data_IF_399477817415
#
_entry.id   IF_399477817415
#
_cell.length_a   1.000
_cell.length_b   1.000
_cell.length_c   1.000
_cell.angle_alpha   90.00
_cell.angle_beta   90.00
_cell.angle_gamma   90.00
#
_symmetry.space_group_name_H-M   'P 1'
#
loop_
_entity.id
_entity.type
_entity.pdbx_description
1 polymer ?
#
# COMPACT_ATOMS: atom_id res chain seq x y z
N UNK A 1 4.19 16.35 -13.48
CA UNK A 1 2.81 16.40 -12.74
C UNK A 1 2.59 15.39 -12.90
N UNK A 2 3.03 14.25 -11.49
CA UNK A 2 2.13 12.88 -11.58
C UNK A 2 1.03 12.75 -10.96
N UNK A 3 -0.18 12.35 -11.68
CA UNK A 3 -1.49 11.93 -11.24
C UNK A 3 -1.95 10.39 -10.47
N UNK A 4 -2.04 10.55 -9.59
CA UNK A 4 -1.73 9.13 -8.70
C UNK A 4 -3.37 8.63 -8.88
N UNK A 5 -4.61 9.67 -9.34
CA UNK A 5 -5.72 9.26 -9.19
C UNK A 5 -6.62 9.28 -10.21
N UNK A 6 -5.64 9.02 -11.75
CA UNK A 6 -6.24 8.66 -12.80
C UNK A 6 -7.34 7.32 -12.66
N UNK A 7 -8.26 7.64 -13.53
CA UNK A 7 -9.72 7.38 -13.33
C UNK A 7 -9.77 5.91 -13.53
N UNK A 8 -9.02 5.72 -14.64
CA UNK A 8 -8.78 4.27 -15.69
C UNK A 8 -8.30 3.11 -15.21
N UNK A 9 -7.33 3.66 -13.83
CA UNK A 9 -6.65 2.75 -13.11
C UNK A 9 -7.22 2.81 -11.91
N UNK A 10 -8.37 3.38 -11.10
CA UNK A 10 -9.15 3.45 -10.09
C UNK A 10 -10.46 1.61 -9.82
N UNK A 11 -10.38 1.53 -9.35
CA UNK A 11 -11.05 0.21 -9.26
C UNK A 11 -11.93 0.50 -7.84
N UNK A 12 -12.80 -0.33 -7.41
CA UNK A 12 -13.16 -0.13 -5.75
C UNK A 12 -14.18 -1.20 -5.52
N UNK A 13 -14.33 -1.36 -4.10
CA UNK A 13 -15.19 -2.27 -3.42
C UNK A 13 -16.13 -1.40 -1.86
N UNK A 14 -17.50 -2.20 -1.54
CA UNK A 14 -18.11 -1.54 -1.12
C UNK A 14 -17.77 -3.13 0.26
N UNK A 15 -17.37 -4.26 -0.56
CA UNK A 15 -18.33 -5.67 0.57
C UNK A 15 -17.09 -5.29 2.01
N UNK A 16 -17.90 -5.74 2.61
CA UNK A 16 -17.20 -5.97 4.46
C UNK A 16 -16.95 -6.39 4.85
N UNK A 17 -15.73 -7.65 3.90
CA UNK A 17 -14.28 -7.95 3.23
C UNK A 17 -14.28 -8.16 2.28
N UNK A 18 -12.99 -8.35 1.66
CA UNK A 18 -12.50 -8.09 0.06
C UNK A 18 -10.90 -8.27 0.71
N UNK A 19 -9.95 -8.37 -0.71
CA UNK A 19 -8.60 -8.61 -0.35
C UNK A 19 -7.98 -7.72 -1.46
N UNK A 20 -6.66 -7.24 -1.23
CA UNK A 20 -5.93 -7.03 -2.40
C UNK A 20 -4.80 -7.96 -2.45
N UNK A 21 -4.50 -8.42 -3.66
CA UNK A 21 -3.52 -9.24 -4.01
C UNK A 21 -2.40 -8.74 -5.13
N UNK A 22 -1.13 -9.51 -5.37
CA UNK A 22 -0.13 -9.22 -6.10
C UNK A 22 -0.15 -10.53 -7.01
N UNK A 23 -0.24 -10.56 -7.86
CA UNK A 23 -0.12 -11.87 -8.87
C UNK A 23 1.51 -12.16 -9.48
N UNK A 24 1.48 -13.26 -9.19
CA UNK A 24 3.39 -13.42 -9.83
C UNK A 24 3.65 -13.20 -11.31
N UNK A 25 2.65 -12.66 -12.11
CA UNK A 25 3.52 -12.62 -12.99
C UNK A 25 3.89 -10.86 -13.11
N UNK A 26 4.64 -10.46 -13.87
CA UNK A 26 5.53 -9.07 -13.86
C UNK A 26 4.76 -7.96 -14.42
N UNK A 27 3.81 -8.50 -15.34
CA UNK A 27 3.41 -7.48 -16.60
C UNK A 27 1.72 -7.68 -15.84
N UNK A 28 1.04 -8.11 -14.63
CA UNK A 28 -0.05 -7.79 -14.25
C UNK A 28 -0.13 -6.62 -12.37
N UNK A 29 -1.16 -6.12 -12.85
CA UNK A 29 -1.31 -5.03 -11.67
C UNK A 29 -1.68 -5.75 -10.31
N UNK A 30 -1.20 -5.32 -9.03
CA UNK A 30 -2.45 -4.76 -7.85
C UNK A 30 -3.79 -4.89 -7.97
N UNK A 31 -4.99 -5.67 -7.05
CA UNK A 31 -6.12 -5.59 -7.90
C UNK A 31 -6.88 -6.01 -6.24
N UNK A 32 -7.69 -5.31 -6.21
CA UNK A 32 -9.13 -5.86 -5.23
C UNK A 32 -9.68 -7.21 -5.82
N UNK A 33 -9.81 -8.21 -4.71
CA UNK A 33 -9.99 -9.38 -5.02
C UNK A 33 -11.64 -9.55 -4.23
N UNK A 34 -12.53 -9.54 -4.38
CA UNK A 34 -14.12 -9.54 -4.03
C UNK A 34 -14.38 -11.13 -3.71
N UNK A 35 -13.52 -12.28 -4.24
CA UNK A 35 -14.03 -13.51 -3.93
C UNK A 35 -13.03 -14.30 -2.76
N UNK A 36 -13.95 -15.35 -2.34
CA UNK A 36 -13.31 -16.24 -1.38
C UNK A 36 -11.67 -16.54 -1.50
N UNK A 37 -10.60 -15.65 -1.08
CA UNK A 37 -10.19 -16.02 0.29
C UNK A 37 -8.76 -16.59 -0.30
N UNK A 38 -8.23 -17.40 -1.12
CA UNK A 38 -7.47 -18.51 -1.58
C UNK A 38 -5.99 -17.51 -1.51
N UNK A 39 -6.00 -16.46 -2.05
CA UNK A 39 -4.60 -15.81 -2.77
C UNK A 39 -4.40 -14.43 -1.90
N UNK A 40 -5.13 -13.82 -1.10
CA UNK A 40 -5.14 -12.53 -0.56
C UNK A 40 -4.07 -12.65 0.53
N UNK A 41 -2.93 -11.05 -0.13
CA UNK A 41 -1.83 -10.91 0.55
C UNK A 41 -2.58 -9.78 1.32
N UNK A 42 -3.02 -8.87 1.51
CA UNK A 42 -3.87 -8.44 2.31
C UNK A 42 -5.25 -8.08 2.08
N UNK A 43 -5.55 -8.49 3.60
CA UNK A 43 -7.44 -8.43 3.78
C UNK A 43 -7.90 -6.86 4.42
N UNK A 44 -8.54 -6.12 3.60
CA UNK A 44 -9.51 -5.26 3.78
C UNK A 44 -10.66 -5.74 5.10
N UNK A 45 -10.59 -5.05 5.92
CA UNK A 45 -12.09 -5.55 6.90
C UNK A 45 -12.43 -3.83 6.64
N UNK A 46 -13.46 -3.82 5.76
CA UNK A 46 -14.37 -3.08 5.63
C UNK A 46 -15.71 -2.73 6.39
N UNK A 47 -15.40 -2.31 7.89
CA UNK A 47 -16.91 -3.38 8.71
C UNK A 47 -17.91 -2.17 8.29
N UNK A 48 -17.98 -0.94 7.66
CA UNK A 48 -19.09 -0.03 7.52
C UNK A 48 -19.39 0.12 5.97
N UNK A 49 -18.86 -0.90 5.44
CA UNK A 49 -19.01 -1.43 4.29
C UNK A 49 -19.61 -0.40 2.68
N UNK A 50 -18.38 0.97 3.31
CA UNK A 50 -18.54 1.79 2.29
C UNK A 50 -17.44 2.07 1.30
N UNK A 51 -17.37 2.98 0.12
CA UNK A 51 -16.61 2.69 -0.72
C UNK A 51 -15.20 3.23 -0.63
N UNK A 52 -14.52 2.37 -0.74
CA UNK A 52 -12.67 2.29 -1.15
C UNK A 52 -12.62 1.68 -2.13
N UNK A 53 -11.75 2.78 -2.44
CA UNK A 53 -10.97 2.91 -4.09
C UNK A 53 -9.13 2.57 -4.14
N UNK A 54 -9.17 1.84 -5.14
CA UNK A 54 -7.52 1.09 -5.04
C UNK A 54 -6.72 1.59 -6.42
N UNK A 55 -5.71 2.29 -6.62
CA UNK A 55 -5.11 2.16 -7.07
C UNK A 55 -3.76 1.45 -7.29
N UNK A 56 -3.32 0.84 -8.37
CA UNK A 56 -1.99 0.24 -8.25
C UNK A 56 -1.35 0.90 -8.80
N UNK A 57 -0.21 1.20 -8.02
CA UNK A 57 0.53 2.28 -8.23
C UNK A 57 2.12 1.30 -8.95
N UNK A 58 2.45 0.45 -8.55
CA UNK A 58 3.54 0.15 -9.44
C UNK A 58 3.48 -0.29 -11.13
N UNK A 59 2.18 -0.89 -11.54
CA UNK A 59 2.09 -0.68 -12.96
C UNK A 59 1.51 0.98 -13.70
N UNK A 60 1.10 1.76 -12.72
CA UNK A 60 0.17 2.41 -13.26
C UNK A 60 0.82 3.87 -13.45
N UNK A 61 1.49 4.19 -12.29
CA UNK A 61 2.14 5.33 -12.48
C UNK A 61 3.52 5.40 -12.26
N UNK A 62 4.10 5.95 -13.23
CA UNK A 62 5.78 6.57 -13.58
C UNK A 62 6.44 7.45 -12.60
N UNK A 63 6.83 6.73 -11.76
CA UNK A 63 7.97 7.31 -10.78
C UNK A 63 9.20 7.31 -11.32
N UNK A 64 9.54 8.28 -11.75
CA UNK A 64 11.54 8.28 -12.42
C UNK A 64 12.30 9.18 -11.92
N UNK A 65 13.61 8.50 -11.85
CA UNK A 65 14.98 9.23 -11.31
C UNK A 65 15.17 10.19 -12.02
N UNK A 66 16.00 10.77 -11.80
CA UNK A 66 17.13 11.60 -12.29
C UNK A 66 17.79 11.31 -13.84
N UNK A 67 18.03 10.16 -13.75
CA UNK A 67 18.29 9.47 -14.86
C UNK A 67 17.59 9.03 -15.81
N UNK A 68 16.21 8.92 -15.70
CA UNK A 68 15.53 8.56 -16.53
C UNK A 68 14.79 7.28 -16.35
N UNK A 69 15.78 6.49 -15.14
CA UNK A 69 14.58 4.72 -14.98
C UNK A 69 13.70 5.08 -13.67
N UNK A 70 13.22 3.77 -14.05
CA UNK A 70 12.22 3.67 -13.14
C UNK A 70 12.53 3.44 -11.16
N UNK A 71 12.01 4.54 -10.64
CA UNK A 71 11.81 4.99 -9.32
C UNK A 71 11.38 3.68 -8.34
N UNK A 72 11.70 3.25 -7.43
CA UNK A 72 11.28 2.35 -6.39
C UNK A 72 9.40 2.91 -6.35
N UNK A 73 8.94 2.20 -5.63
CA UNK A 73 7.32 2.17 -5.66
C UNK A 73 6.64 1.03 -4.68
N UNK A 74 5.88 1.45 -4.39
CA UNK A 74 4.49 0.34 -3.57
C UNK A 74 3.96 -0.44 -4.28
N UNK A 75 2.72 -1.30 -4.00
CA UNK A 75 2.22 -2.03 -5.42
C UNK A 75 0.78 -1.29 -5.42
N UNK A 76 0.40 -0.37 -4.35
CA UNK A 76 -0.67 0.24 -4.42
C UNK A 76 -1.03 0.97 -3.37
N UNK A 77 -2.46 1.79 -3.75
CA UNK A 77 -3.29 2.55 -2.68
C UNK A 77 -4.59 2.22 -2.42
N UNK A 78 -4.95 2.33 -1.13
CA UNK A 78 -5.91 2.83 -0.48
C UNK A 78 -6.90 3.65 -0.84
N UNK A 79 -7.95 4.43 -0.77
CA UNK A 79 -8.47 5.34 -0.07
C UNK A 79 -10.09 5.64 0.04
N UNK A 80 -10.23 6.55 0.60
CA UNK A 80 -11.88 6.15 0.96
C UNK A 80 -11.67 7.78 1.97
N UNK A 81 -12.76 8.69 1.63
CA UNK A 81 -13.10 9.58 2.24
C UNK A 81 -12.31 10.79 2.74
N UNK A 82 -11.10 10.90 3.69
CA UNK A 82 -10.07 11.57 3.90
C UNK A 82 -9.01 11.09 4.42
N UNK A 83 -9.04 9.37 4.30
CA UNK A 83 -8.08 8.50 4.87
C UNK A 83 -7.70 7.61 2.74
N UNK A 84 -6.12 7.88 3.09
CA UNK A 84 -5.20 7.30 2.19
C UNK A 84 -4.39 6.17 3.14
N UNK A 85 -4.26 4.72 2.28
CA UNK A 85 -3.57 4.10 2.56
C UNK A 85 -2.06 3.44 1.86
N UNK A 86 -1.06 3.74 1.53
CA UNK A 86 -0.29 3.01 1.16
C UNK A 86 0.02 1.47 1.22
N UNK A 87 0.35 1.00 0.42
CA UNK A 87 0.51 -0.36 0.68
C UNK A 87 1.15 -1.32 -0.08
N UNK A 88 1.97 -1.99 0.55
CA UNK A 88 2.89 -2.58 0.17
C UNK A 88 2.66 -4.18 0.20
N UNK A 89 2.56 -5.13 -0.51
CA UNK A 89 2.15 -6.51 -0.79
C UNK A 89 3.55 -7.74 -0.42
N UNK A 90 3.58 -8.52 0.17
CA UNK A 90 4.59 -9.59 0.32
C UNK A 90 3.94 -10.62 0.73
N UNK A 91 4.53 -11.44 -0.49
CA UNK A 91 4.14 -12.88 -0.32
C UNK A 91 4.99 -14.18 0.68
N UNK A 92 4.58 -15.45 0.95
CA UNK A 92 4.84 -16.01 1.56
C UNK A 92 6.39 -16.17 1.47
N UNK A 93 6.94 -16.48 0.44
CA UNK A 93 8.18 -17.21 -0.29
C UNK A 93 9.35 -15.95 -0.11
N UNK A 94 9.05 -14.49 0.66
CA UNK A 94 10.33 -14.02 1.11
C UNK A 94 11.11 -14.88 2.02
N UNK A 95 12.07 -14.64 1.41
CA UNK A 95 13.86 -15.59 2.20
C UNK A 95 14.28 -14.24 2.62
N UNK A 96 14.87 -14.34 4.24
CA UNK A 96 15.93 -12.87 4.53
C UNK A 96 15.19 -12.31 5.68
N UNK A 97 15.84 -11.22 6.02
CA UNK A 97 15.85 -10.23 7.68
C UNK A 97 15.37 -8.66 6.47
N UNK A 98 15.65 -8.53 5.21
CA UNK A 98 16.03 -7.06 4.93
C UNK A 98 14.54 -6.76 4.44
N UNK A 99 13.46 -7.79 4.10
CA UNK A 99 12.59 -7.45 3.30
C UNK A 99 11.38 -6.33 3.53
N UNK A 100 11.23 -6.44 5.31
CA UNK A 100 11.00 -5.27 5.43
C UNK A 100 11.46 -3.85 5.39
N UNK A 101 13.04 -3.57 5.31
CA UNK A 101 13.74 -2.21 5.07
C UNK A 101 13.22 -2.17 3.70
N UNK A 102 13.08 -3.10 3.17
CA UNK A 102 13.14 -3.04 1.29
C UNK A 102 11.66 -2.42 1.62
N UNK A 103 10.53 -2.98 1.94
CA UNK A 103 9.36 -2.47 1.63
C UNK A 103 9.18 -0.77 2.19
N UNK A 104 9.70 -0.69 3.22
CA UNK A 104 9.95 0.52 3.81
C UNK A 104 10.45 1.72 2.88
N UNK A 105 11.01 1.12 2.42
CA UNK A 105 12.04 2.15 0.92
C UNK A 105 11.16 2.49 0.00
N UNK A 106 10.63 1.37 -0.39
CA UNK A 106 9.10 1.56 -1.26
C UNK A 106 8.37 2.29 -1.20
N UNK A 107 7.60 2.13 0.01
CA UNK A 107 6.83 3.12 0.73
C UNK A 107 7.26 4.56 0.94
N UNK A 108 8.56 4.60 1.34
CA UNK A 108 9.21 6.01 1.66
C UNK A 108 9.11 7.03 0.24
N UNK A 109 9.52 6.10 -1.06
CA UNK A 109 9.58 6.86 -1.88
C UNK A 109 8.63 7.44 -2.62
N UNK A 110 7.64 6.60 -2.43
CA UNK A 110 6.11 6.50 -3.16
C UNK A 110 5.73 7.81 -2.80
N UNK A 111 5.76 7.70 -1.06
CA UNK A 111 4.66 8.54 -0.16
C UNK A 111 5.64 10.39 -0.51
N UNK A 112 7.03 10.27 -0.70
CA UNK A 112 7.73 11.27 -0.43
C UNK A 112 6.94 12.05 -2.30
N UNK A 113 7.08 11.29 -3.12
CA UNK A 113 6.73 11.60 -4.64
C UNK A 113 5.46 11.98 -4.54
N UNK A 114 4.22 11.59 -3.91
CA UNK A 114 2.65 11.44 -3.95
C UNK A 114 2.60 13.37 -3.18
N UNK A 115 3.32 13.35 -1.73
CA UNK A 115 3.61 14.81 -1.40
C UNK A 115 3.67 15.50 -2.15
N UNK A 116 5.32 15.17 -3.11
CA UNK A 116 5.56 16.29 -4.14
C UNK A 116 4.55 17.24 -5.01
N UNK A 117 3.20 16.47 -5.15
CA UNK A 117 2.56 16.71 -6.04
C UNK A 117 1.23 17.61 -5.91
N UNK A 118 1.47 17.22 -4.52
CA UNK A 118 -0.14 18.39 -3.33
C UNK A 118 -1.07 17.90 -3.62
N UNK A 119 -1.42 16.93 -4.36
CA UNK A 119 -2.52 15.83 -3.76
C UNK A 119 -2.90 15.12 -2.53
N UNK A 120 -1.65 14.74 -2.09
CA UNK A 120 -1.96 14.55 -0.57
C UNK A 120 -2.83 15.36 0.84
N UNK A 121 -2.71 16.55 -0.21
CA UNK A 121 -3.52 18.25 0.73
C UNK A 121 -4.65 17.22 1.13
N UNK A 122 -5.61 16.53 0.65
CA UNK A 122 -6.96 16.32 0.69
C UNK A 122 -7.65 15.54 1.98
N UNK A 123 -6.36 14.72 2.10
CA UNK A 123 -6.08 13.46 3.37
C UNK A 123 -5.45 13.91 4.22
N UNK A 124 -6.40 13.90 5.59
CA UNK A 124 -6.21 13.92 6.95
C UNK A 124 -5.84 12.99 7.07
N UNK A 125 -5.88 11.33 7.32
CA UNK A 125 -5.29 10.34 8.00
C UNK A 125 -4.50 9.62 6.91
N UNK A 126 -3.32 9.46 7.22
CA UNK A 126 -2.23 8.91 5.97
C UNK A 126 -1.67 7.65 7.18
N UNK A 127 -1.56 6.68 6.01
CA UNK A 127 -1.38 4.95 6.81
C UNK A 127 -0.54 4.60 5.62
N UNK A 128 0.27 3.70 6.25
CA UNK A 128 1.10 2.92 5.04
C UNK A 128 1.11 1.24 5.65
N UNK A 129 0.95 0.61 5.11
CA UNK A 129 1.44 -0.96 5.19
C UNK A 129 1.60 -1.84 4.81
N UNK A 130 2.25 -2.52 5.89
CA UNK A 130 3.34 -3.79 4.78
C UNK A 130 2.46 -4.90 5.38
N UNK A 131 1.82 -5.48 4.32
CA UNK A 131 0.92 -6.48 4.01
C UNK A 131 1.49 -7.94 4.07
N UNK A 132 1.58 -8.70 4.94
CA UNK A 132 2.62 -10.15 4.77
C UNK A 132 1.47 -11.11 4.62
N UNK A 133 1.62 -12.02 3.59
CA UNK A 133 0.22 -13.32 3.71
C UNK A 133 0.63 -14.38 4.44
N UNK A 134 1.63 -14.32 5.08
CA UNK A 134 2.58 -15.26 6.15
C UNK A 134 2.13 -14.70 7.89
N UNK A 135 1.45 -13.38 7.78
CA UNK A 135 0.94 -12.93 9.16
C UNK A 135 2.09 -12.56 9.88
N UNK A 136 3.10 -12.15 9.48
CA UNK A 136 4.28 -11.43 11.12
C UNK A 136 3.88 -11.49 11.99
N UNK A 137 4.77 -12.22 12.87
CA UNK A 137 4.85 -12.09 14.60
C UNK A 137 5.11 -10.86 14.84
N UNK A 138 4.59 -9.62 15.63
CA UNK A 138 4.90 -8.63 16.05
C UNK A 138 6.43 -9.11 16.91
N UNK A 139 7.13 -7.87 16.86
CA UNK A 139 8.68 -8.09 16.89
C UNK A 139 8.63 -7.10 18.00
N UNK A 140 9.58 -6.71 19.01
CA UNK A 140 9.91 -5.43 19.88
C UNK A 140 10.77 -4.24 19.42
N UNK A 141 11.15 -4.93 18.26
CA UNK A 141 11.94 -3.48 17.05
C UNK A 141 11.39 -2.76 16.52
N UNK A 142 9.95 -3.59 15.97
CA UNK A 142 8.96 -2.69 15.32
C UNK A 142 8.38 -1.32 15.55
N UNK A 143 8.20 -1.33 16.96
CA UNK A 143 7.91 0.00 17.55
C UNK A 143 8.90 0.98 16.96
N UNK A 144 10.10 1.18 17.79
CA UNK A 144 10.70 2.16 17.08
C UNK A 144 11.16 2.65 15.26
N UNK A 145 11.31 1.64 14.95
CA UNK A 145 10.59 1.51 12.92
C UNK A 145 9.89 2.11 12.75
N UNK A 146 8.17 2.02 13.16
CA UNK A 146 7.09 2.26 13.25
C UNK A 146 7.03 3.85 13.51
N UNK A 147 7.91 4.22 14.86
CA UNK A 147 8.11 5.50 15.35
C UNK A 147 9.05 6.82 13.85
N UNK A 148 10.01 6.24 14.08
CA UNK A 148 11.00 6.57 12.89
C UNK A 148 10.14 6.70 11.21
N UNK A 149 9.45 5.95 10.95
CA UNK A 149 8.38 5.77 9.75
C UNK A 149 7.68 7.26 10.31
N UNK A 150 6.80 7.17 10.93
CA UNK A 150 5.98 8.05 10.96
C UNK A 150 6.80 9.89 11.19
N UNK A 151 7.57 9.84 11.97
CA UNK A 151 8.35 11.13 11.94
C UNK A 151 9.23 11.32 11.06
N UNK A 152 9.32 10.81 9.59
CA UNK A 152 10.74 11.14 8.38
C UNK A 152 8.65 11.46 7.63
N UNK A 153 7.78 10.63 7.61
CA UNK A 153 6.76 10.69 6.45
C UNK A 153 5.31 10.91 6.90
N UNK A 154 4.89 11.22 7.70
CA UNK A 154 3.86 11.84 8.75
C UNK A 154 2.55 10.64 8.81
N UNK A 155 3.41 9.50 8.20
CA UNK A 155 2.54 8.27 7.64
C UNK A 155 2.52 7.25 8.90
N UNK A 156 1.25 6.49 9.21
CA UNK A 156 1.62 5.87 10.32
C UNK A 156 1.48 4.48 9.68
N UNK A 157 2.64 3.72 10.03
CA UNK A 157 2.85 2.71 9.21
C UNK A 157 2.27 1.47 10.15
N UNK A 158 2.04 0.17 9.34
CA UNK A 158 1.22 -0.70 10.00
C UNK A 158 2.14 -2.49 9.33
N UNK A 159 2.60 -3.29 10.10
CA UNK A 159 3.48 -4.36 9.22
C UNK A 159 2.65 -5.66 9.95
N UNK A 160 1.16 -6.14 9.05
CA UNK A 160 0.58 -6.77 9.51
C UNK A 160 -0.50 -6.95 8.40
N UNK A 161 -0.99 -8.05 7.46
CA UNK A 161 -2.17 -8.58 6.85
C UNK A 161 -3.41 -7.60 6.42
N UNK A 162 -4.51 -7.52 7.80
CA UNK A 162 -5.17 -6.96 7.55
C UNK A 162 -5.36 -5.30 7.88
N UNK A 163 -5.82 -4.78 6.90
CA UNK A 163 -6.15 -3.58 6.82
C UNK A 163 -7.44 -3.20 7.30
N UNK A 164 -7.78 -2.27 8.47
CA UNK A 164 -9.05 -1.79 9.22
C UNK A 164 -9.29 -0.38 8.48
N UNK A 165 -10.98 -0.12 7.86
CA UNK A 165 -11.38 0.81 7.45
C UNK A 165 -11.92 1.26 8.68
N UNK A 166 -11.68 2.57 9.03
CA UNK A 166 -12.31 3.36 9.68
C UNK A 166 -13.76 4.35 9.68
#
# INVERSE_FOLDING_TARGET
MINFFLKEHITSSSKRRFGVCDPPASEQKAYIAEGEGENWIAVVDNYYEIEVKFVPVDHCIELLKPDGTMDNRCDGCLFYEKTIIFVELKDRNIKGANWIKDAEKQLRHTIKRFEDEGESNVFTVKKAYIANSAKPRFRSGQTVRMENFFAETNYILRIENTIEID
#
